data_IF_970208210092
#
_entry.id   IF_970208210092
#
_cell.length_a   1.000
_cell.length_b   1.000
_cell.length_c   1.000
_cell.angle_alpha   90.00
_cell.angle_beta   90.00
_cell.angle_gamma   90.00
#
_symmetry.space_group_name_H-M   'P 1'
#
loop_
_entity.id
_entity.type
_entity.pdbx_description
1 polymer ?
#
# COMPACT_ATOMS: atom_id res chain seq x y z
N UNK A 1 -9.50 -16.78 -36.06
CA UNK A 1 -9.99 -17.61 -34.64
C UNK A 1 -10.15 -16.78 -33.37
N UNK A 2 -11.22 -17.07 -32.64
CA UNK A 2 -11.05 -16.25 -31.40
C UNK A 2 -10.27 -16.28 -30.18
N UNK A 3 -9.57 -15.85 -29.52
CA UNK A 3 -8.68 -15.83 -28.61
C UNK A 3 -9.77 -16.95 -27.59
N UNK A 4 -9.14 -18.01 -27.85
CA UNK A 4 -9.64 -18.65 -26.47
C UNK A 4 -9.08 -18.60 -25.33
N UNK A 5 -10.16 -18.90 -23.64
CA UNK A 5 -9.54 -18.24 -22.84
C UNK A 5 -8.37 -18.78 -22.02
N UNK A 6 -7.96 -19.78 -22.07
CA UNK A 6 -7.00 -20.88 -22.00
C UNK A 6 -6.06 -20.22 -22.55
N UNK A 7 -5.73 -20.02 -23.82
CA UNK A 7 -4.63 -19.38 -24.27
C UNK A 7 -4.32 -17.79 -23.96
N UNK A 8 -5.22 -17.30 -23.78
CA UNK A 8 -4.84 -15.66 -23.38
C UNK A 8 -4.34 -16.05 -21.74
N UNK A 9 -4.46 -16.93 -20.74
CA UNK A 9 -4.35 -17.05 -19.35
C UNK A 9 -2.62 -17.83 -19.65
N UNK A 10 -2.66 -19.11 -20.40
CA UNK A 10 -1.07 -19.45 -20.75
C UNK A 10 -0.37 -17.77 -21.48
N UNK A 11 -0.86 -17.16 -21.86
CA UNK A 11 0.15 -15.45 -22.87
C UNK A 11 0.16 -14.67 -21.40
N UNK A 12 -0.62 -14.86 -20.30
CA UNK A 12 -0.32 -13.97 -19.58
C UNK A 12 0.67 -14.59 -18.48
N UNK A 13 0.79 -15.84 -18.53
CA UNK A 13 1.90 -16.68 -17.44
C UNK A 13 3.15 -16.49 -17.93
N UNK A 14 3.20 -16.79 -19.69
CA UNK A 14 4.27 -16.18 -20.15
C UNK A 14 4.73 -15.00 -20.05
N UNK A 15 3.93 -14.22 -20.20
CA UNK A 15 4.26 -12.59 -20.25
C UNK A 15 4.88 -11.82 -18.52
N UNK A 16 4.10 -12.65 -17.23
CA UNK A 16 4.59 -12.94 -16.42
C UNK A 16 6.07 -13.53 -15.70
N UNK A 17 6.91 -14.35 -16.40
CA UNK A 17 7.46 -15.15 -16.49
C UNK A 17 8.75 -14.26 -17.06
N UNK A 18 8.22 -13.10 -17.95
CA UNK A 18 9.04 -12.80 -18.68
C UNK A 18 9.27 -11.10 -17.85
N UNK A 19 8.52 -10.70 -17.26
CA UNK A 19 8.18 -9.42 -16.63
C UNK A 19 8.02 -8.46 -17.25
N UNK A 20 6.89 -9.22 -17.86
CA UNK A 20 6.28 -7.63 -19.73
C UNK A 20 4.95 -7.76 -19.01
N UNK A 21 4.99 -7.09 -17.78
CA UNK A 21 3.62 -6.63 -16.77
C UNK A 21 2.59 -6.00 -17.71
N UNK A 22 2.80 -5.32 -18.72
CA UNK A 22 2.03 -4.16 -20.02
C UNK A 22 1.16 -5.58 -20.26
N UNK A 23 1.88 -6.42 -21.01
CA UNK A 23 1.54 -7.20 -22.44
C UNK A 23 0.73 -8.25 -21.84
N UNK A 24 0.80 -9.29 -19.48
CA UNK A 24 -0.11 -9.29 -18.80
C UNK A 24 -1.43 -8.75 -18.67
N UNK A 25 -1.70 -7.80 -18.58
CA UNK A 25 -2.44 -7.03 -18.24
C UNK A 25 -3.14 -7.16 -19.70
N UNK A 26 -2.61 -6.59 -20.68
CA UNK A 26 -3.39 -6.24 -21.76
C UNK A 26 -4.22 -7.68 -21.85
N UNK A 27 -3.47 -9.48 -21.89
CA UNK A 27 -3.65 -10.48 -22.12
C UNK A 27 -4.90 -10.95 -20.75
N UNK A 28 -4.98 -10.31 -19.48
CA UNK A 28 -5.82 -10.63 -18.37
C UNK A 28 -7.10 -9.60 -18.92
N UNK A 29 -7.04 -8.29 -19.35
CA UNK A 29 -8.07 -7.66 -19.74
C UNK A 29 -9.09 -8.01 -20.54
N UNK A 30 -8.40 -8.70 -21.34
CA UNK A 30 -9.42 -9.76 -22.71
C UNK A 30 -10.42 -10.72 -22.10
N UNK A 31 -9.64 -11.55 -21.12
CA UNK A 31 -9.82 -12.84 -20.24
C UNK A 31 -11.16 -12.13 -19.08
N UNK A 32 -11.55 -10.77 -18.67
CA UNK A 32 -12.10 -10.66 -17.95
C UNK A 32 -13.38 -10.29 -18.75
N UNK A 33 -12.78 -9.38 -20.17
CA UNK A 33 -14.08 -9.39 -20.86
C UNK A 33 -14.81 -9.99 -21.17
N UNK A 34 -14.32 -11.78 -21.49
CA UNK A 34 -14.96 -12.83 -22.25
C UNK A 34 -16.19 -12.99 -20.84
N UNK A 35 -15.78 -11.96 -20.37
CA UNK A 35 -17.14 -12.28 -18.79
C UNK A 35 -17.80 -13.58 -18.15
N UNK A 36 -16.71 -14.62 -18.33
CA UNK A 36 -17.15 -15.74 -16.92
C UNK A 36 -16.53 -15.04 -15.83
N UNK A 37 -17.03 -15.62 -14.81
CA UNK A 37 -16.23 -15.30 -13.48
C UNK A 37 -14.73 -15.94 -13.78
N UNK A 38 -14.13 -14.94 -13.01
CA UNK A 38 -12.44 -15.12 -12.52
C UNK A 38 -12.37 -16.44 -11.64
N UNK A 39 -11.27 -17.28 -12.00
CA UNK A 39 -11.09 -18.33 -10.87
C UNK A 39 -9.99 -17.74 -9.69
N UNK A 40 -9.54 -18.13 -8.91
CA UNK A 40 -8.50 -17.80 -7.84
C UNK A 40 -7.62 -17.69 -8.48
N UNK A 41 -6.79 -18.31 -9.03
CA UNK A 41 -5.53 -18.02 -10.28
C UNK A 41 -5.88 -16.98 -10.74
N UNK A 42 -7.17 -17.28 -12.07
CA UNK A 42 -6.99 -15.19 -12.89
C UNK A 42 -7.21 -14.31 -12.14
N UNK A 43 -7.19 -14.25 -11.06
CA UNK A 43 -8.10 -13.32 -9.84
C UNK A 43 -6.24 -12.64 -9.33
N UNK A 44 -5.87 -13.82 -9.05
CA UNK A 44 -4.27 -13.47 -9.00
C UNK A 44 -3.79 -12.67 -9.85
N UNK A 45 -3.28 -13.25 -11.24
CA UNK A 45 -2.47 -13.28 -12.36
C UNK A 45 -3.00 -11.28 -12.54
N UNK A 46 -4.53 -11.37 -12.53
CA UNK A 46 -5.09 -9.93 -13.18
C UNK A 46 -4.25 -8.78 -11.80
N UNK A 47 -4.59 -9.56 -10.89
CA UNK A 47 -3.92 -7.99 -9.42
C UNK A 47 -2.51 -8.20 -9.94
N UNK A 48 -1.69 -9.27 -9.92
CA UNK A 48 -0.08 -9.13 -10.03
C UNK A 48 0.18 -8.08 -11.47
N UNK A 49 -0.39 -8.61 -12.44
CA UNK A 49 -0.27 -7.93 -14.14
C UNK A 49 -0.41 -6.22 -13.49
N UNK A 50 -1.42 -6.05 -12.89
CA UNK A 50 -1.99 -4.43 -13.32
C UNK A 50 -1.20 -4.05 -11.69
N UNK A 51 -0.83 -4.61 -10.67
CA UNK A 51 -0.45 -3.93 -9.44
C UNK A 51 0.89 -3.37 -10.08
N UNK A 52 2.14 -4.52 -11.07
CA UNK A 52 3.06 -3.97 -11.30
C UNK A 52 3.43 -2.90 -12.06
N UNK A 53 2.28 -2.59 -13.37
CA UNK A 53 1.76 -1.58 -14.43
C UNK A 53 1.67 -0.52 -13.66
N UNK A 54 0.78 -0.10 -12.81
CA UNK A 54 0.52 0.59 -12.09
C UNK A 54 1.97 1.40 -11.35
N UNK A 55 2.17 0.26 -10.46
CA UNK A 55 3.29 0.63 -9.77
C UNK A 55 5.28 1.11 -10.36
N UNK A 56 4.99 0.85 -11.34
CA UNK A 56 5.84 1.47 -11.73
C UNK A 56 5.73 2.87 -12.56
N UNK A 57 4.34 2.61 -12.81
CA UNK A 57 4.29 4.89 -12.99
C UNK A 57 3.92 5.03 -11.93
N UNK A 58 3.66 5.23 -11.09
CA UNK A 58 3.40 5.78 -9.73
C UNK A 58 5.00 6.01 -9.51
N UNK A 59 6.13 5.09 -9.50
CA UNK A 59 7.42 5.34 -8.67
C UNK A 59 8.12 6.56 -9.98
N UNK A 60 7.98 6.42 -10.95
CA UNK A 60 8.45 6.98 -12.06
C UNK A 60 7.85 8.13 -11.48
N UNK A 61 5.97 8.73 -11.70
CA UNK A 61 5.21 9.62 -11.26
C UNK A 61 6.42 10.45 -9.95
N UNK A 62 6.83 9.79 -8.78
CA UNK A 62 6.78 10.25 -7.71
C UNK A 62 8.42 10.97 -8.03
N UNK A 63 9.73 10.18 -8.61
CA UNK A 63 10.72 10.63 -9.19
C UNK A 63 10.24 11.88 -9.39
N UNK A 64 9.65 12.35 -10.82
CA UNK A 64 9.80 13.30 -11.73
C UNK A 64 8.72 14.48 -11.17
N UNK A 65 8.22 13.79 -9.76
CA UNK A 65 7.23 15.06 -8.86
C UNK A 65 8.38 15.91 -8.11
N UNK A 66 9.44 15.37 -7.72
CA UNK A 66 10.71 15.41 -6.85
C UNK A 66 11.60 16.29 -7.21
N UNK A 67 12.05 15.78 -8.96
CA UNK A 67 12.64 16.44 -9.79
C UNK A 67 12.33 17.92 -10.12
N UNK A 68 11.04 17.91 -10.51
CA UNK A 68 10.12 19.37 -10.48
C UNK A 68 10.18 20.28 -9.31
N UNK A 69 10.03 19.57 -8.33
CA UNK A 69 10.16 20.35 -6.89
C UNK A 69 11.34 21.03 -6.72
N UNK A 70 12.49 20.40 -7.08
CA UNK A 70 13.87 20.61 -6.55
C UNK A 70 14.71 21.61 -8.00
N UNK A 71 13.74 21.63 -9.00
CA UNK A 71 14.64 22.46 -9.98
C UNK A 71 14.11 24.01 -9.37
N UNK A 72 15.27 24.87 -9.72
CA UNK A 72 15.10 25.79 -8.79
C UNK A 72 16.19 27.05 -10.09
N UNK A 73 16.05 28.35 -10.77
CA UNK A 73 16.74 28.63 -11.27
C UNK A 73 17.15 28.74 -12.71
N UNK A 74 16.09 27.50 -13.47
CA UNK A 74 16.28 27.65 -14.88
C UNK A 74 14.25 26.74 -15.03
N UNK A 75 13.49 27.97 -15.29
CA UNK A 75 11.92 27.86 -16.05
C UNK A 75 11.88 26.89 -17.21
N UNK A 76 13.00 26.82 -17.87
CA UNK A 76 12.91 25.90 -19.28
C UNK A 76 13.30 24.03 -18.70
N UNK A 77 14.18 24.00 -17.94
CA UNK A 77 14.14 22.62 -17.12
C UNK A 77 13.13 22.33 -16.31
N UNK A 78 12.42 23.46 -15.25
CA UNK A 78 10.80 23.48 -14.86
C UNK A 78 9.93 22.82 -15.34
N UNK A 79 9.80 23.14 -16.87
CA UNK A 79 8.50 23.35 -17.60
C UNK A 79 8.84 21.81 -18.18
N UNK A 80 10.07 21.53 -18.85
CA UNK A 80 10.47 20.27 -19.06
C UNK A 80 9.97 19.31 -18.00
N UNK A 81 10.26 19.06 -16.73
CA UNK A 81 10.31 18.60 -15.77
C UNK A 81 8.34 18.08 -15.73
N UNK A 82 7.59 19.78 -15.41
CA UNK A 82 6.24 19.40 -15.51
C UNK A 82 5.82 18.56 -16.71
N UNK A 83 5.80 19.16 -17.61
CA UNK A 83 5.36 18.16 -18.79
C UNK A 83 5.39 16.92 -18.95
N UNK A 84 6.65 16.17 -18.50
CA UNK A 84 6.68 14.84 -18.03
C UNK A 84 6.32 14.37 -17.31
N UNK A 85 6.11 15.35 -16.17
CA UNK A 85 5.02 14.79 -15.11
C UNK A 85 3.43 14.92 -15.37
N UNK A 86 2.87 15.72 -16.16
CA UNK A 86 1.82 15.35 -16.70
C UNK A 86 1.47 14.02 -17.52
N UNK A 87 2.53 14.11 -18.54
CA UNK A 87 2.64 13.16 -19.34
C UNK A 87 2.09 11.51 -18.49
N UNK A 88 2.86 11.19 -17.82
CA UNK A 88 3.12 10.12 -16.53
C UNK A 88 1.68 9.83 -15.27
N UNK A 89 1.40 11.07 -15.04
CA UNK A 89 0.04 11.07 -14.61
C UNK A 89 -1.63 10.59 -15.33
N UNK A 90 -1.46 10.96 -17.24
CA UNK A 90 -2.02 11.05 -17.76
C UNK A 90 -2.14 8.74 -17.88
N UNK A 91 -0.90 8.58 -18.18
CA UNK A 91 -0.70 7.20 -18.35
C UNK A 91 -1.36 6.38 -17.00
N UNK A 92 -0.81 6.70 -15.72
CA UNK A 92 -1.48 6.25 -14.48
C UNK A 92 -2.75 6.64 -14.43
N UNK A 93 -3.23 7.88 -15.13
CA UNK A 93 -5.01 7.74 -14.96
C UNK A 93 -5.53 6.61 -15.76
N UNK A 94 -5.02 6.28 -16.99
CA UNK A 94 -5.60 5.75 -17.86
C UNK A 94 -5.60 4.21 -17.44
N UNK A 95 -4.60 4.07 -17.04
CA UNK A 95 -4.24 2.48 -16.53
C UNK A 95 -5.39 2.28 -15.47
N UNK A 96 -5.65 3.27 -14.11
CA UNK A 96 -6.60 3.17 -13.04
C UNK A 96 -8.11 2.86 -13.84
N UNK A 97 -8.42 3.87 -14.51
CA UNK A 97 -9.82 3.82 -15.18
C UNK A 97 -10.13 2.43 -16.21
N UNK A 98 -8.90 2.11 -16.75
CA UNK A 98 -9.09 0.58 -17.30
C UNK A 98 -9.24 -0.54 -16.21
N UNK A 99 -8.70 -0.60 -15.30
CA UNK A 99 -8.98 -1.47 -13.64
C UNK A 99 -10.47 -0.84 -13.39
N UNK A 100 -10.57 0.01 -13.20
CA UNK A 100 -11.99 0.72 -12.37
C UNK A 100 -12.87 0.33 -13.41
N UNK A 101 -13.13 0.37 -14.60
CA UNK A 101 -14.04 -0.37 -15.58
C UNK A 101 -14.31 -1.76 -15.93
N UNK A 102 -12.91 -2.59 -15.39
CA UNK A 102 -13.20 -3.53 -15.10
C UNK A 102 -14.18 -4.45 -14.12
N UNK A 103 -13.69 -3.63 -12.75
CA UNK A 103 -14.48 -3.92 -11.46
C UNK A 103 -15.72 -3.73 -11.84
N UNK A 104 -15.95 -2.82 -12.32
CA UNK A 104 -17.77 -2.17 -12.51
C UNK A 104 -18.24 -2.65 -13.47
N UNK A 105 -17.94 -2.96 -14.39
CA UNK A 105 -18.70 -3.88 -15.51
C UNK A 105 -18.57 -5.30 -15.43
N UNK A 106 -17.54 -6.08 -15.05
CA UNK A 106 -16.94 -7.45 -15.63
C UNK A 106 -17.39 -7.89 -14.00
N UNK A 107 -16.24 -7.73 -13.19
CA UNK A 107 -15.93 -8.15 -11.83
C UNK A 107 -16.88 -8.22 -10.59
N UNK A 108 -17.22 -7.28 -10.10
CA UNK A 108 -18.04 -6.81 -8.98
C UNK A 108 -19.32 -7.41 -9.28
N UNK A 109 -20.34 -7.16 -10.51
CA UNK A 109 -21.34 -7.52 -10.25
C UNK A 109 -22.05 -9.21 -10.38
N UNK A 110 -20.41 -9.67 -10.89
CA UNK A 110 -20.21 -11.83 -10.93
C UNK A 110 -19.51 -12.14 -9.91
N UNK A 111 -19.62 -11.37 -9.02
CA UNK A 111 -18.65 -11.82 -7.32
C UNK A 111 -19.40 -12.72 -6.99
N UNK A 112 -19.43 -14.24 -7.53
CA UNK A 112 -20.56 -15.21 -6.56
C UNK A 112 -20.22 -15.30 -5.38
N UNK A 113 -19.12 -14.96 -4.46
CA UNK A 113 -18.90 -15.19 -3.08
C UNK A 113 -17.99 -13.93 -2.37
N UNK A 114 -18.29 -13.89 -0.99
CA UNK A 114 -17.95 -12.93 -0.03
C UNK A 114 -16.54 -12.58 -0.26
N UNK A 115 -15.50 -13.43 -1.06
CA UNK A 115 -14.31 -13.43 -0.48
C UNK A 115 -13.65 -12.73 -2.13
N UNK A 116 -14.62 -12.96 -3.08
CA UNK A 116 -14.37 -12.64 -4.75
C UNK A 116 -14.33 -11.14 -4.49
N UNK A 117 -16.01 -10.74 -3.73
CA UNK A 117 -16.46 -9.54 -3.67
C UNK A 117 -15.63 -8.36 -2.80
N UNK A 118 -15.08 -8.91 -1.63
CA UNK A 118 -13.84 -8.09 -1.07
C UNK A 118 -12.84 -7.82 -1.35
N UNK A 119 -12.27 -8.83 -2.11
CA UNK A 119 -11.29 -8.82 -2.97
C UNK A 119 -11.46 -7.69 -4.14
N UNK A 120 -12.07 -7.54 -4.96
CA UNK A 120 -12.87 -6.60 -6.12
C UNK A 120 -13.25 -4.83 -5.78
N UNK A 121 -14.00 -5.16 -4.60
CA UNK A 121 -14.05 -3.89 -3.53
C UNK A 121 -12.44 -3.19 -3.40
N UNK A 122 -12.10 -4.10 -2.30
CA UNK A 122 -10.35 -3.96 -1.91
C UNK A 122 -10.01 -3.11 -3.24
N UNK A 123 -8.96 -3.94 -4.44
CA UNK A 123 -9.07 -3.58 -5.25
C UNK A 123 -9.51 -2.19 -6.01
N UNK A 124 -10.83 -1.93 -6.10
CA UNK A 124 -11.45 -0.93 -6.54
C UNK A 124 -11.12 0.66 -5.50
N UNK A 125 -10.59 0.62 -4.32
CA UNK A 125 -10.61 1.55 -3.10
C UNK A 125 -9.16 1.38 -3.46
N UNK A 126 -7.91 0.71 -4.26
CA UNK A 126 -6.57 0.87 -4.16
C UNK A 126 -6.29 1.91 -5.75
N UNK A 127 -6.89 1.31 -6.51
CA UNK A 127 -7.30 1.91 -7.84
C UNK A 127 -7.71 3.98 -7.69
N UNK A 128 -8.49 3.73 -6.85
CA UNK A 128 -9.03 5.26 -6.42
C UNK A 128 -7.98 5.65 -5.65
N UNK A 129 -7.34 5.11 -4.79
CA UNK A 129 -6.60 5.46 -4.33
C UNK A 129 -5.43 5.94 -4.73
N UNK A 130 -4.89 5.28 -6.08
CA UNK A 130 -3.82 5.92 -6.87
C UNK A 130 -4.01 7.02 -7.36
N UNK A 131 -5.45 7.03 -8.10
CA UNK A 131 -5.83 8.45 -8.60
C UNK A 131 -5.02 9.43 -7.46
N UNK A 132 -6.27 9.64 -6.61
CA UNK A 132 -5.89 10.36 -6.04
C UNK A 132 -4.36 11.07 -5.05
N UNK A 133 -3.60 10.26 -5.25
CA UNK A 133 -2.28 10.71 -5.23
C UNK A 133 -1.76 11.67 -6.51
N UNK A 134 -2.17 11.42 -7.51
CA UNK A 134 -1.93 12.10 -8.77
C UNK A 134 -2.96 13.25 -8.74
N UNK A 135 -4.20 13.56 -8.14
CA UNK A 135 -5.14 14.78 -8.23
C UNK A 135 -4.98 15.88 -7.60
N UNK A 136 -5.52 16.30 -7.86
CA UNK A 136 -5.63 18.26 -7.68
C UNK A 136 -6.78 18.71 -7.42
N UNK A 137 -7.04 19.60 -6.88
CA UNK A 137 -8.53 20.59 -6.50
C UNK A 137 -9.51 19.36 -6.15
N UNK A 138 -10.98 20.34 -6.90
CA UNK A 138 -11.89 19.31 -6.74
C UNK A 138 -11.99 17.57 -6.95
N UNK A 139 -11.45 17.52 -8.00
CA UNK A 139 -11.32 16.45 -8.59
C UNK A 139 -10.43 15.10 -7.63
N UNK A 140 -9.91 15.87 -6.63
CA UNK A 140 -9.24 14.99 -5.74
C UNK A 140 -10.29 14.32 -4.58
N UNK A 141 -10.97 14.99 -4.39
CA UNK A 141 -12.39 15.25 -3.27
C UNK A 141 -13.16 13.85 -3.80
N UNK A 142 -13.26 13.90 -4.94
CA UNK A 142 -14.37 13.29 -5.52
C UNK A 142 -13.41 11.63 -5.73
N UNK A 143 -12.52 11.89 -5.67
CA UNK A 143 -11.88 10.62 -6.00
C UNK A 143 -11.40 9.82 -4.31
N UNK A 144 -10.65 10.65 -3.87
CA UNK A 144 -11.05 10.01 -2.24
C UNK A 144 -12.41 9.36 -2.03
N UNK A 145 -13.25 10.21 -1.99
CA UNK A 145 -14.52 9.42 -1.11
C UNK A 145 -14.86 8.47 -2.17
N UNK A 146 -14.76 8.32 -3.28
CA UNK A 146 -15.14 6.81 -4.30
C UNK A 146 -14.22 5.78 -3.07
N UNK A 147 -12.70 6.43 -3.16
CA UNK A 147 -11.80 5.02 -2.43
C UNK A 147 -12.26 4.78 -1.02
N UNK A 148 -12.54 5.65 -0.20
CA UNK A 148 -13.07 4.95 1.47
C UNK A 148 -14.50 4.37 0.79
N UNK A 149 -15.39 5.00 0.32
CA UNK A 149 -16.48 4.35 0.19
C UNK A 149 -15.94 2.46 -0.21
N UNK A 150 -15.19 2.30 -0.87
CA UNK A 150 -15.01 1.43 -1.63
C UNK A 150 -14.49 0.33 -0.61
N UNK A 151 -13.55 1.18 0.20
CA UNK A 151 -13.01 0.44 1.16
C UNK A 151 -13.82 -0.14 2.24
N UNK A 152 -14.53 1.17 2.44
CA UNK A 152 -15.45 0.82 3.41
C UNK A 152 -16.38 -0.23 3.62
N UNK A 153 -17.44 -0.36 1.83
CA UNK A 153 -18.37 -2.01 1.77
C UNK A 153 -17.37 -2.81 1.65
N UNK A 154 -15.95 -2.79 1.22
CA UNK A 154 -15.20 -4.56 1.51
C UNK A 154 -14.90 -4.80 2.99
N UNK A 155 -14.94 -3.45 3.72
CA UNK A 155 -14.57 -3.85 5.28
C UNK A 155 -16.30 -4.15 6.16
N UNK A 156 -16.76 -4.23 5.60
CA UNK A 156 -18.43 -4.11 6.06
C UNK A 156 -18.94 -5.99 5.61
N UNK A 157 -18.67 -6.19 4.30
CA UNK A 157 -18.25 -7.09 4.23
C UNK A 157 -17.75 -8.12 4.39
N UNK A 158 -16.49 -8.31 4.87
CA UNK A 158 -14.97 -8.39 5.59
C UNK A 158 -16.07 -9.00 7.10
N UNK A 159 -16.11 -8.14 7.81
CA UNK A 159 -16.33 -8.40 8.92
C UNK A 159 -17.39 -9.32 9.48
N UNK A 160 -18.53 -9.00 8.56
CA UNK A 160 -19.60 -9.90 8.57
C UNK A 160 -19.36 -11.70 7.86
N UNK A 161 -18.44 -11.49 6.84
CA UNK A 161 -18.55 -12.77 6.35
C UNK A 161 -17.29 -13.30 6.51
N UNK A 162 -15.97 -12.80 7.23
CA UNK A 162 -14.65 -13.30 6.67
C UNK A 162 -14.86 -13.23 8.37
N UNK A 163 -13.55 -14.48 8.85
CA UNK A 163 -12.94 -14.71 9.60
C UNK A 163 -12.05 -13.33 10.24
N UNK A 164 -11.75 -12.91 11.91
CA UNK A 164 -10.51 -11.68 11.67
C UNK A 164 -9.61 -12.13 10.95
N UNK A 165 -8.91 -13.34 11.07
CA UNK A 165 -7.56 -13.75 10.35
C UNK A 165 -7.44 -13.95 8.79
N UNK A 166 -8.47 -13.92 8.48
CA UNK A 166 -8.55 -14.04 6.98
C UNK A 166 -7.95 -13.18 5.97
N UNK A 167 -6.86 -13.48 5.21
CA UNK A 167 -6.20 -12.94 4.24
C UNK A 167 -6.08 -12.13 3.21
N UNK A 168 -7.21 -11.91 3.30
CA UNK A 168 -8.14 -11.04 1.93
C UNK A 168 -8.59 -9.56 3.23
N UNK A 169 -8.85 -10.23 4.58
CA UNK A 169 -9.27 -9.50 5.36
C UNK A 169 -8.43 -8.30 5.73
N UNK A 170 -7.60 -9.11 6.14
CA UNK A 170 -5.76 -8.54 6.21
C UNK A 170 -5.30 -7.88 5.52
N UNK A 171 -5.13 -8.14 4.42
CA UNK A 171 -4.82 -7.04 3.14
C UNK A 171 -5.84 -5.71 2.72
N UNK A 172 -6.65 -5.99 3.33
CA UNK A 172 -7.64 -4.84 3.23
C UNK A 172 -7.76 -3.92 4.06
N UNK A 173 -7.55 -4.76 5.54
CA UNK A 173 -7.08 -3.60 6.55
C UNK A 173 -6.19 -2.83 6.51
N UNK A 174 -5.23 -3.26 6.04
CA UNK A 174 -3.73 -2.67 5.81
C UNK A 174 -4.04 -1.70 4.73
N UNK A 175 -4.53 -1.62 3.32
CA UNK A 175 -4.48 -0.76 3.00
C UNK A 175 -5.34 0.34 3.18
N UNK A 176 -6.69 0.14 3.72
CA UNK A 176 -7.47 1.00 4.32
C UNK A 176 -7.09 1.70 5.44
N UNK A 177 -5.82 1.21 6.01
CA UNK A 177 -4.93 2.17 7.22
C UNK A 177 -4.17 3.07 6.55
N UNK A 178 -3.35 2.40 5.27
CA UNK A 178 -2.47 3.61 5.02
C UNK A 178 -3.27 4.62 3.72
N UNK A 179 -4.63 3.95 3.33
CA UNK A 179 -5.85 5.37 2.68
C UNK A 179 -5.97 6.27 4.03
N UNK A 180 -5.87 5.99 4.77
CA UNK A 180 -6.54 6.68 6.59
C UNK A 180 -5.44 7.52 6.30
N UNK A 181 -4.18 7.19 6.13
CA UNK A 181 -3.17 7.81 7.00
C UNK A 181 -2.11 8.82 5.66
N UNK A 182 -1.95 8.41 4.18
CA UNK A 182 -1.39 9.09 3.52
C UNK A 182 -2.83 9.67 2.42
N UNK A 183 -3.44 9.55 2.28
CA UNK A 183 -4.73 10.27 1.54
C UNK A 183 -5.51 11.31 2.40
N UNK A 184 -6.02 10.68 3.52
CA UNK A 184 -7.00 11.33 4.57
C UNK A 184 -5.96 12.30 6.07
N UNK A 185 -4.71 12.27 5.83
CA UNK A 185 -3.93 12.67 7.26
C UNK A 185 -4.83 12.39 8.31
N UNK A 186 -5.55 11.07 8.18
CA UNK A 186 -6.01 11.27 9.76
C UNK A 186 -4.97 9.83 10.66
N UNK A 187 -4.04 10.00 10.92
CA UNK A 187 -3.42 8.90 11.54
C UNK A 187 -4.25 8.23 12.85
N UNK A 188 -4.99 8.94 13.26
CA UNK A 188 -5.74 8.13 14.36
C UNK A 188 -6.82 7.43 14.24
N UNK A 189 -7.26 7.28 13.13
CA UNK A 189 -8.39 6.37 12.13
C UNK A 189 -7.79 5.22 11.94
N UNK A 190 -6.73 5.24 11.03
CA UNK A 190 -5.64 4.15 10.84
C UNK A 190 -5.44 3.46 11.84
N UNK A 191 -5.03 3.99 13.08
CA UNK A 191 -4.47 3.39 14.34
C UNK A 191 -5.69 2.64 14.79
N UNK A 192 -7.02 3.26 14.98
CA UNK A 192 -8.30 2.60 15.29
C UNK A 192 -8.28 1.76 14.57
N UNK A 193 -8.50 1.40 13.19
CA UNK A 193 -8.53 -0.04 11.77
C UNK A 193 -7.72 -1.09 12.70
N UNK A 194 -6.30 -0.83 13.09
CA UNK A 194 -5.27 -1.51 13.43
C UNK A 194 -5.86 -2.35 14.63
N UNK A 195 -6.41 -1.34 15.40
CA UNK A 195 -6.58 -1.88 17.28
C UNK A 195 -7.50 -2.94 17.10
N UNK A 196 -8.32 -2.98 16.48
CA UNK A 196 -9.44 -4.05 15.77
C UNK A 196 -9.10 -5.54 15.58
N UNK A 197 -7.55 -5.84 15.61
CA UNK A 197 -6.94 -7.07 15.50
C UNK A 197 -6.58 -6.98 16.25
N UNK A 198 -6.55 -8.59 16.97
CA UNK A 198 -5.47 -8.89 18.43
C UNK A 198 -4.15 -8.53 18.05
N UNK A 199 -3.71 -8.14 19.51
CA UNK A 199 -2.12 -7.45 19.29
C UNK A 199 -0.94 -8.29 18.11
N UNK A 200 -0.78 -9.93 18.53
CA UNK A 200 -0.42 -10.59 17.87
C UNK A 200 -0.42 -10.74 16.00
N UNK A 201 -1.63 -10.48 15.87
CA UNK A 201 -2.16 -10.43 14.56
C UNK A 201 -1.62 -9.42 13.78
N UNK A 202 -0.72 -11.02 12.77
CA UNK A 202 0.47 -10.06 11.66
C UNK A 202 0.15 -8.97 10.96
N UNK A 203 -0.75 -8.99 10.47
CA UNK A 203 -1.31 -7.20 9.78
C UNK A 203 -1.52 -6.21 10.53
N UNK A 204 -1.72 -6.21 12.25
CA UNK A 204 -1.61 -5.02 13.38
C UNK A 204 -0.10 -4.95 13.51
N UNK A 205 1.02 -6.14 13.73
CA UNK A 205 2.24 -6.01 13.44
C UNK A 205 2.70 -4.98 12.22
N UNK A 206 2.16 -5.46 11.11
CA UNK A 206 2.75 -5.04 9.84
C UNK A 206 2.56 -3.76 9.71
N UNK A 207 1.43 -2.96 10.12
CA UNK A 207 0.79 -1.91 10.01
C UNK A 207 1.85 -1.18 10.72
N UNK A 208 2.14 -1.26 12.37
CA UNK A 208 2.72 -0.87 13.26
C UNK A 208 4.26 -1.25 12.45
N UNK A 209 4.64 -1.93 11.92
CA UNK A 209 5.87 -1.58 11.15
C UNK A 209 6.30 -0.90 10.72
N UNK A 210 5.16 -0.85 9.38
CA UNK A 210 4.98 0.40 8.08
C UNK A 210 4.82 1.83 8.69
N UNK A 211 4.14 2.35 9.69
CA UNK A 211 4.09 3.10 10.64
C UNK A 211 5.23 3.70 10.92
N UNK A 212 6.05 2.66 11.83
CA UNK A 212 7.75 3.38 12.34
C UNK A 212 8.37 3.36 11.81
N UNK A 213 8.40 3.17 11.04
CA UNK A 213 9.58 3.23 9.89
C UNK A 213 9.42 4.45 8.74
N UNK A 214 8.09 4.72 8.73
CA UNK A 214 8.08 6.24 7.98
C UNK A 214 8.04 7.24 8.97
N UNK A 215 7.60 7.57 10.24
CA UNK A 215 7.94 7.92 11.53
C UNK A 215 9.34 8.36 11.67
N UNK A 216 10.12 7.33 11.09
CA UNK A 216 11.46 7.62 11.51
C UNK A 216 12.05 8.26 10.11
N UNK A 217 11.82 7.38 9.17
CA UNK A 217 12.72 7.56 7.78
C UNK A 217 12.36 9.12 7.46
N UNK A 218 11.04 9.36 7.00
CA UNK A 218 10.28 9.85 6.27
C UNK A 218 9.88 11.73 7.08
N UNK A 219 9.30 11.58 8.42
CA UNK A 219 8.82 12.81 9.38
C UNK A 219 10.12 12.76 9.64
N UNK A 220 11.09 12.37 10.29
CA UNK A 220 12.56 12.61 11.18
C UNK A 220 11.76 12.55 12.60
N UNK A 221 10.97 12.01 12.77
CA UNK A 221 10.36 12.00 13.96
C UNK A 221 10.34 10.52 14.91
N UNK A 222 11.97 10.06 15.35
CA UNK A 222 12.53 8.51 15.39
C UNK A 222 11.95 8.46 17.29
N UNK A 223 11.58 9.34 18.28
CA UNK A 223 10.81 9.29 19.19
C UNK A 223 9.82 8.51 18.97
N UNK A 224 8.74 8.82 17.98
CA UNK A 224 7.03 8.46 17.48
C UNK A 224 7.42 7.23 16.93
N UNK A 225 8.26 7.14 15.99
CA UNK A 225 8.84 5.42 15.58
C UNK A 225 9.23 4.42 16.91
N UNK A 226 10.02 4.45 17.31
CA UNK A 226 10.33 3.92 18.13
C UNK A 226 9.54 3.46 19.51
N UNK A 227 8.25 4.52 20.14
CA UNK A 227 7.61 4.12 20.89
C UNK A 227 6.25 3.37 19.88
N UNK A 228 6.12 3.63 18.98
CA UNK A 228 4.97 2.69 18.28
C UNK A 228 5.71 1.64 18.02
N UNK A 229 6.80 1.29 17.78
CA UNK A 229 7.15 0.29 17.49
C UNK A 229 7.58 -1.07 18.68
N UNK A 230 7.63 -0.30 19.85
CA UNK A 230 8.13 -0.88 21.05
C UNK A 230 6.85 -1.21 21.15
N UNK A 231 5.76 -0.62 21.01
CA UNK A 231 4.20 -0.73 21.94
C UNK A 231 3.74 -1.91 21.01
N UNK A 232 4.22 -1.77 19.86
CA UNK A 232 3.28 -2.92 19.18
C UNK A 232 4.00 -4.25 19.32
N UNK A 233 5.25 -4.16 19.57
CA UNK A 233 6.28 -5.78 19.99
C UNK A 233 5.95 -5.73 21.59
N UNK A 234 5.95 -5.21 22.54
CA UNK A 234 5.40 -5.08 23.72
C UNK A 234 3.60 -5.78 24.05
N UNK A 235 3.30 -5.09 23.26
CA UNK A 235 1.03 -5.95 23.47
C UNK A 235 1.25 -7.14 22.70
N UNK A 236 2.01 -7.42 21.56
CA UNK A 236 2.11 -8.82 20.73
C UNK A 236 2.86 -10.32 21.58
N UNK A 237 3.95 -9.69 22.51
CA UNK A 237 4.48 -10.13 23.22
C UNK A 237 3.53 -11.21 24.05
N UNK A 238 3.00 -10.44 25.00
CA UNK A 238 1.97 -10.65 26.04
C UNK A 238 0.62 -11.50 25.42
N UNK A 239 0.39 -11.55 24.08
CA UNK A 239 -0.68 -12.69 23.86
C UNK A 239 0.30 -13.57 22.36
N UNK A 240 1.21 -13.40 22.79
CA UNK A 240 2.24 -14.78 22.27
C UNK A 240 1.86 -15.93 22.10
N UNK A 241 1.84 -16.78 23.28
CA UNK A 241 1.64 -17.72 23.92
C UNK A 241 -0.06 -18.12 23.28
N UNK A 242 -1.07 -17.76 23.24
CA UNK A 242 -2.59 -17.65 22.76
C UNK A 242 -2.23 -18.25 21.41
N UNK A 243 -0.83 -18.23 20.50
CA UNK A 243 -1.28 -18.59 18.71
C UNK A 243 -1.10 -19.94 18.31
N UNK A 244 -1.85 -20.34 17.44
CA UNK A 244 -1.28 -21.79 16.37
C UNK A 244 0.17 -21.42 15.84
N UNK A 245 0.51 -22.77 15.64
CA UNK A 245 2.03 -22.79 14.94
C UNK A 245 2.01 -22.26 13.64
N UNK A 246 0.89 -22.09 12.47
CA UNK A 246 1.15 -21.47 11.41
C UNK A 246 1.19 -20.28 11.79
N UNK A 247 0.39 -19.21 12.68
CA UNK A 247 -0.02 -17.98 13.08
C UNK A 247 0.92 -17.00 13.73
N UNK A 248 1.91 -18.23 14.83
CA UNK A 248 2.91 -17.69 15.39
C UNK A 248 4.16 -17.43 14.67
N UNK A 249 4.26 -17.89 13.50
CA UNK A 249 5.64 -17.82 12.63
C UNK A 249 5.18 -16.47 11.75
N UNK A 250 4.16 -16.41 11.58
CA UNK A 250 3.96 -15.10 10.90
C UNK A 250 3.96 -14.17 11.62
N UNK A 251 3.41 -14.23 12.68
CA UNK A 251 3.80 -13.04 13.88
C UNK A 251 5.06 -12.75 14.58
N UNK A 252 5.82 -14.03 14.75
CA UNK A 252 7.09 -13.65 15.21
C UNK A 252 8.54 -13.25 13.84
N UNK A 253 8.16 -13.51 12.68
CA UNK A 253 8.70 -12.86 11.52
C UNK A 253 8.26 -11.37 11.88
N UNK A 254 7.65 -10.33 12.04
CA UNK A 254 7.18 -9.20 11.85
C UNK A 254 7.84 -8.42 12.77
N UNK A 255 7.48 -9.47 14.25
CA UNK A 255 7.62 -9.12 15.64
C UNK A 255 9.32 -8.90 15.52
N UNK A 256 10.08 -9.68 14.29
CA UNK A 256 11.49 -9.46 14.58
C UNK A 256 11.53 -8.33 13.94
N UNK A 257 11.29 -8.17 12.92
CA UNK A 257 11.85 -7.01 12.06
C UNK A 257 11.54 -5.73 13.19
N UNK A 258 10.20 -5.66 13.78
CA UNK A 258 10.23 -4.49 14.91
C UNK A 258 11.21 -4.56 15.45
N UNK A 259 11.52 -5.86 16.05
CA UNK A 259 12.86 -5.64 16.86
C UNK A 259 14.27 -4.94 16.21
N UNK A 260 14.56 -5.83 15.28
CA UNK A 260 15.34 -5.25 14.80
C UNK A 260 15.70 -3.70 14.25
N UNK A 261 14.50 -3.20 13.90
CA UNK A 261 14.20 -1.78 13.61
C UNK A 261 14.65 -0.64 14.81
N UNK A 262 14.21 -1.16 15.92
CA UNK A 262 14.33 -0.97 17.06
C UNK A 262 15.80 -0.94 17.90
N UNK A 263 16.14 -1.23 17.66
CA UNK A 263 17.57 -1.82 17.53
C UNK A 263 18.49 -1.07 17.07
N UNK A 264 18.00 -0.73 15.29
CA UNK A 264 18.91 0.19 14.88
C UNK A 264 18.67 1.37 15.11
N UNK A 265 17.53 1.67 15.32
CA UNK A 265 16.90 3.59 15.46
C UNK A 265 17.64 3.87 17.11
N UNK A 266 17.76 2.74 18.04
CA UNK A 266 18.15 3.18 19.18
C UNK A 266 19.27 3.43 19.25
N UNK A 267 19.94 3.03 18.36
CA UNK A 267 21.82 2.81 18.67
C UNK A 267 22.55 3.89 17.63
N UNK A 268 21.45 4.45 16.42
CA UNK A 268 21.47 5.70 15.74
C UNK A 268 21.26 6.74 16.73
N UNK A 269 20.45 7.07 17.60
CA UNK A 269 19.91 8.35 17.90
C UNK A 269 21.00 8.53 19.39
N UNK A 270 21.75 6.89 20.16
CA UNK A 270 22.84 7.44 20.98
C UNK A 270 23.93 7.31 20.63
N UNK A 271 24.48 7.57 19.35
CA UNK A 271 25.71 8.37 18.41
C UNK A 271 25.20 9.73 18.14
N UNK A 272 24.28 10.36 17.90
CA UNK A 272 23.62 11.21 17.67
C UNK A 272 23.75 12.50 18.91
N UNK A 273 23.59 11.28 20.25
CA UNK A 273 23.66 12.91 21.78
C UNK A 273 24.96 12.45 22.07
N UNK A 274 25.89 11.43 21.12
CA UNK A 274 27.10 11.78 21.72
C UNK A 274 28.54 12.89 21.05
N UNK A 275 27.58 13.39 19.71
CA UNK A 275 28.30 14.26 19.21
C UNK A 275 27.82 15.65 19.64
N UNK A 276 26.66 15.66 20.15
CA UNK A 276 26.17 16.63 21.28
C UNK A 276 26.73 17.20 22.26
N UNK A 277 27.74 16.53 23.14
CA UNK A 277 27.80 17.11 24.42
C UNK A 277 29.14 17.57 24.20
N UNK A 278 30.07 18.42 23.22
CA UNK A 278 31.21 19.18 23.37
C UNK A 278 31.47 20.65 23.22
N UNK A 279 31.78 20.95 24.33
CA UNK A 279 32.37 22.00 24.83
C UNK A 279 31.51 23.41 25.19
N UNK A 280 31.07 23.52 26.36
CA UNK A 280 31.04 25.26 27.29
C UNK A 280 31.64 25.18 28.30
N UNK A 281 32.88 25.64 28.32
CA UNK A 281 33.15 26.49 29.86
C UNK A 281 34.58 25.94 30.00
N UNK A 282 35.82 26.42 30.24
CA UNK A 282 36.01 27.91 30.59
C UNK A 282 37.17 28.71 29.76
N UNK A 283 36.96 29.96 29.75
CA UNK A 283 38.18 30.89 28.71
C UNK A 283 37.86 31.96 30.59
N UNK A 284 39.14 32.21 31.20
CA UNK A 284 39.22 33.41 31.55
C UNK A 284 39.01 34.09 33.52
N UNK A 285 40.48 34.24 33.78
CA UNK A 285 40.23 34.94 35.07
C UNK A 285 41.60 34.82 36.08
N UNK A 286 42.86 35.52 35.46
CA UNK A 286 43.75 35.94 36.48
C UNK A 286 44.80 35.01 37.13
#
# INVERSE_FOLDING_TARGET
MAENKDELVQRAKLAEQAERYDDMAQSMKKVTELGSELSNEERNLLSVAYKNVVGARRSSWRVISSIEQKTEGSEKKQQMAKEYREKVERELRDICHDVLDLLDKFLIPKAGNPESKVFYLKMKGDYYRYLAEVATGDDRNAVVEKSQQSYQEAFDIAKDKMQPTHPIRLGLALNFSVFYYEILNAPDKACQLAKQLPPTHPVRLGLALNYSVFFYEIQSSPDRACQLAKQAFDDAIAELDTLNEDSYKDSTLIMQLLRDNLTLWTSDTAADDQEGGGDTGETGGQ
#
